data_IF_839366166656
#
_entry.id   IF_839366166656
#
_cell.length_a   1.000
_cell.length_b   1.000
_cell.length_c   1.000
_cell.angle_alpha   90.00
_cell.angle_beta   90.00
_cell.angle_gamma   90.00
#
_symmetry.space_group_name_H-M   'P 1'
#
loop_
_entity.id
_entity.type
_entity.pdbx_description
1 polymer ?
#
# COMPACT_ATOMS: atom_id res chain seq x y z
N UNK A 1 58.12 -22.77 32.13
CA UNK A 1 58.96 -22.70 31.60
C UNK A 1 59.06 -23.92 30.28
N UNK A 2 58.86 -23.54 28.99
CA UNK A 2 59.09 -22.19 28.23
C UNK A 2 58.16 -22.97 26.84
N UNK A 3 57.33 -21.42 26.68
CA UNK A 3 57.11 -21.52 24.66
C UNK A 3 56.73 -22.97 23.84
N UNK A 4 55.50 -22.51 23.56
CA UNK A 4 54.74 -23.09 22.31
C UNK A 4 54.14 -22.21 21.61
N UNK A 5 54.44 -21.79 20.89
CA UNK A 5 53.64 -20.63 19.51
C UNK A 5 52.45 -20.93 19.28
N UNK A 6 51.11 -20.61 20.14
CA UNK A 6 49.88 -20.45 19.51
C UNK A 6 49.54 -19.24 18.53
N UNK A 7 50.30 -19.10 17.42
CA UNK A 7 50.04 -17.99 16.61
C UNK A 7 48.44 -17.86 16.40
N UNK A 8 47.81 -16.94 16.74
CA UNK A 8 46.31 -16.68 17.17
C UNK A 8 46.41 -15.76 15.18
N UNK A 9 45.89 -17.42 14.80
CA UNK A 9 45.17 -16.50 13.15
C UNK A 9 44.49 -15.56 13.30
N UNK A 10 44.80 -14.55 13.38
CA UNK A 10 43.44 -13.44 12.86
C UNK A 10 42.41 -13.32 11.77
N UNK A 11 41.96 -14.30 11.80
CA UNK A 11 40.96 -14.59 10.85
C UNK A 11 40.61 -13.13 10.84
N UNK A 12 40.64 -12.04 9.31
CA UNK A 12 40.57 -10.51 9.29
C UNK A 12 38.95 -11.12 8.64
N UNK A 13 38.56 -10.50 9.93
CA UNK A 13 36.84 -10.37 9.38
C UNK A 13 36.48 -9.42 8.79
N UNK A 14 36.97 -9.12 7.97
CA UNK A 14 36.31 -8.52 6.87
C UNK A 14 35.75 -9.24 5.87
N UNK A 15 34.50 -9.42 6.94
CA UNK A 15 33.24 -10.14 5.68
C UNK A 15 33.05 -7.95 5.10
N UNK A 16 33.04 -8.50 3.68
CA UNK A 16 33.06 -8.15 2.80
C UNK A 16 31.68 -7.34 2.69
N UNK A 17 31.17 -6.31 3.70
CA UNK A 17 29.77 -5.65 3.05
C UNK A 17 29.18 -6.34 1.91
N UNK A 18 27.99 -6.96 1.95
CA UNK A 18 27.38 -7.62 0.29
C UNK A 18 26.98 -6.28 -0.42
N UNK A 19 27.58 -6.38 -1.85
CA UNK A 19 27.14 -5.74 -2.71
C UNK A 19 25.66 -5.46 -3.11
N UNK A 20 25.48 -4.33 -3.35
CA UNK A 20 24.26 -3.96 -4.08
C UNK A 20 23.38 -4.86 -4.78
N UNK A 21 24.61 -5.75 -5.43
CA UNK A 21 23.54 -6.49 -6.46
C UNK A 21 23.56 -8.17 -5.50
N UNK A 22 24.17 -8.11 -4.76
CA UNK A 22 24.18 -9.73 -3.52
C UNK A 22 22.80 -9.02 -2.52
N UNK A 23 22.87 -8.38 -2.36
CA UNK A 23 21.78 -8.02 -1.31
C UNK A 23 19.95 -7.98 -2.43
N UNK A 24 20.36 -7.08 -3.63
CA UNK A 24 19.30 -7.54 -4.26
C UNK A 24 18.52 -9.11 -4.97
N UNK A 25 20.22 -9.72 -4.98
CA UNK A 25 19.37 -10.70 -5.22
C UNK A 25 18.66 -11.91 -3.83
N UNK A 26 19.47 -11.42 -3.23
CA UNK A 26 19.14 -12.06 -1.85
C UNK A 26 17.67 -11.48 -1.72
N UNK A 27 17.49 -10.18 -1.84
CA UNK A 27 15.81 -10.02 -1.51
C UNK A 27 15.07 -11.03 -2.43
N UNK A 28 15.41 -10.72 -4.20
CA UNK A 28 14.33 -11.60 -4.67
C UNK A 28 14.76 -12.98 -4.23
N UNK A 29 15.23 -13.72 -4.13
CA UNK A 29 15.27 -15.44 -3.18
C UNK A 29 14.24 -15.16 -2.19
N UNK A 30 13.93 -14.44 -1.19
CA UNK A 30 13.39 -14.39 -0.04
C UNK A 30 11.65 -14.37 -0.46
N UNK A 31 11.83 -12.85 -1.23
CA UNK A 31 10.83 -12.51 -1.82
C UNK A 31 9.94 -13.70 -2.42
N UNK A 32 10.62 -14.58 -3.62
CA UNK A 32 9.84 -15.54 -4.46
C UNK A 32 9.73 -17.00 -3.45
N UNK A 33 10.47 -17.01 -2.10
CA UNK A 33 10.54 -18.20 -1.63
C UNK A 33 9.30 -17.95 -0.23
N UNK A 34 8.79 -16.49 -0.40
CA UNK A 34 7.76 -15.93 0.26
C UNK A 34 6.38 -15.99 0.02
N UNK A 35 6.55 -15.45 -1.51
CA UNK A 35 5.48 -14.66 -2.11
C UNK A 35 5.16 -16.17 -3.05
N UNK A 36 5.81 -17.18 -3.05
CA UNK A 36 5.47 -18.06 -4.04
C UNK A 36 4.19 -18.99 -2.62
N UNK A 37 4.23 -18.91 -1.56
CA UNK A 37 3.33 -19.28 -0.31
C UNK A 37 2.39 -18.74 0.00
N UNK A 38 2.48 -17.33 -0.22
CA UNK A 38 1.79 -16.40 0.55
C UNK A 38 1.65 -15.20 -0.30
N UNK A 39 0.42 -14.91 -1.32
CA UNK A 39 0.31 -14.00 -2.32
C UNK A 39 0.38 -12.72 -1.45
N UNK A 40 0.67 -11.45 -2.14
CA UNK A 40 1.13 -10.32 -1.26
C UNK A 40 -0.43 -9.50 -2.01
N UNK A 41 -1.19 -8.66 -0.97
CA UNK A 41 -1.86 -7.63 -1.02
C UNK A 41 -1.64 -7.15 -0.38
N UNK A 42 -1.10 -5.20 -1.07
CA UNK A 42 -1.25 -4.28 -0.66
C UNK A 42 -1.76 -3.42 -0.53
N UNK A 43 -2.28 -2.80 0.44
CA UNK A 43 -3.54 -1.72 0.37
C UNK A 43 -3.11 -0.62 1.11
N UNK A 44 -3.37 0.31 0.18
CA UNK A 44 -3.34 1.90 0.45
C UNK A 44 -4.28 2.78 0.41
N UNK A 45 -4.62 3.82 0.63
CA UNK A 45 -5.41 4.67 -0.06
C UNK A 45 -4.89 5.45 -1.18
N UNK A 46 -3.95 5.81 -1.50
CA UNK A 46 -2.88 6.11 -2.55
C UNK A 46 -1.96 4.75 -3.82
N UNK A 47 -2.18 4.75 -4.55
CA UNK A 47 -1.26 3.43 -5.15
C UNK A 47 -0.61 3.73 -5.79
N UNK A 48 -0.05 3.48 -6.61
CA UNK A 48 1.64 3.58 -7.55
C UNK A 48 1.27 3.59 -9.02
N UNK A 49 -0.12 4.35 -9.20
CA UNK A 49 -0.19 5.05 -10.76
C UNK A 49 -1.79 5.84 -10.37
N UNK A 50 -1.77 6.48 -10.70
CA UNK A 50 -2.54 7.53 -11.32
C UNK A 50 -3.24 7.89 -12.16
N UNK A 51 -4.62 7.95 -12.36
CA UNK A 51 -4.66 7.96 -13.93
C UNK A 51 -5.27 9.17 -14.28
N UNK A 52 -4.78 9.95 -14.84
CA UNK A 52 -5.75 11.28 -15.45
C UNK A 52 -6.27 10.79 -16.84
N UNK A 53 -7.55 12.04 -16.90
CA UNK A 53 -8.35 12.27 -18.06
C UNK A 53 -7.27 13.08 -19.07
N UNK A 54 -6.75 12.09 -20.28
CA UNK A 54 -6.28 13.47 -20.68
C UNK A 54 -7.62 14.29 -21.74
N UNK A 55 -6.96 15.24 -22.72
CA UNK A 55 -7.73 16.43 -23.27
C UNK A 55 -8.92 15.27 -24.28
N UNK A 56 -8.44 14.34 -24.78
CA UNK A 56 -8.69 13.42 -25.74
C UNK A 56 -9.99 12.08 -24.89
N UNK A 57 -9.98 12.56 -23.76
CA UNK A 57 -10.95 11.57 -23.24
C UNK A 57 -10.42 10.71 -22.26
N UNK A 58 -9.23 10.17 -22.67
CA UNK A 58 -8.47 8.84 -22.16
C UNK A 58 -7.91 8.81 -21.39
N UNK A 59 -8.48 8.07 -19.99
CA UNK A 59 -7.16 7.83 -19.18
C UNK A 59 -6.14 7.25 -19.95
N UNK A 60 -4.96 8.32 -18.76
CA UNK A 60 -3.34 7.84 -19.08
C UNK A 60 -2.97 7.77 -17.76
N UNK A 61 -2.12 6.86 -17.54
CA UNK A 61 -1.39 6.28 -16.13
C UNK A 61 -0.13 6.88 -16.17
N UNK A 62 -0.44 7.58 -14.94
CA UNK A 62 1.25 8.51 -14.39
C UNK A 62 1.58 8.30 -13.30
N UNK A 63 2.84 7.77 -12.98
CA UNK A 63 3.75 7.32 -11.69
C UNK A 63 2.86 8.22 -10.73
N UNK A 64 2.55 7.09 -9.60
CA UNK A 64 1.95 7.65 -8.13
C UNK A 64 3.00 8.62 -7.16
N UNK A 65 2.60 9.91 -7.09
CA UNK A 65 4.36 10.00 -6.10
C UNK A 65 3.52 9.58 -4.48
N UNK A 66 4.37 8.90 -3.65
CA UNK A 66 3.87 8.62 -2.55
C UNK A 66 5.35 7.53 -1.86
N UNK A 67 5.74 8.30 -0.16
CA UNK A 67 6.35 7.11 0.36
C UNK A 67 6.64 5.94 0.27
N UNK A 68 5.14 5.10 0.98
CA UNK A 68 5.07 3.54 0.16
C UNK A 68 5.22 3.49 -0.91
N UNK A 69 5.35 3.79 -2.30
CA UNK A 69 5.24 3.68 -3.61
C UNK A 69 7.26 3.70 -3.92
N UNK A 70 7.62 4.78 -3.48
CA UNK A 70 9.03 4.38 -3.54
C UNK A 70 9.35 3.39 -2.63
N UNK A 71 9.02 3.28 -1.22
CA UNK A 71 9.57 1.98 -0.02
C UNK A 71 9.54 0.96 -0.96
N UNK A 72 8.10 0.48 -1.89
CA UNK A 72 7.84 -0.73 -2.79
C UNK A 72 8.75 -0.81 -4.34
N UNK A 73 9.55 0.28 -4.43
CA UNK A 73 9.94 0.08 -5.48
C UNK A 73 10.66 -0.81 -6.53
N UNK A 74 11.17 -1.18 -5.58
CA UNK A 74 11.91 -2.93 -5.83
C UNK A 74 11.16 -4.10 -5.57
N UNK A 75 10.07 -3.88 -4.87
CA UNK A 75 9.59 -5.30 -4.67
C UNK A 75 8.20 -4.69 -5.92
N UNK A 76 8.18 -3.62 -6.68
CA UNK A 76 6.95 -3.34 -7.90
C UNK A 76 7.84 -3.74 -8.87
N UNK A 77 9.14 -4.14 -9.16
CA UNK A 77 9.67 -4.15 -10.07
C UNK A 77 10.12 -5.79 -10.09
N UNK A 78 10.30 -6.52 -9.11
CA UNK A 78 10.96 -7.52 -9.20
C UNK A 78 9.76 -8.88 -9.00
N UNK A 79 8.71 -8.45 -8.29
CA UNK A 79 7.42 -9.67 -8.20
C UNK A 79 6.31 -9.29 -8.16
N UNK A 80 5.52 -10.34 -8.90
CA UNK A 80 4.00 -9.96 -9.04
C UNK A 80 3.42 -10.27 -7.86
N UNK A 81 2.64 -8.94 -7.41
CA UNK A 81 1.40 -8.75 -6.17
C UNK A 81 0.21 -8.19 -6.50
N UNK A 82 -0.85 -8.04 -5.92
CA UNK A 82 -1.77 -6.95 -6.46
C UNK A 82 -1.53 -5.88 -5.23
N UNK A 83 -1.89 -4.49 -5.15
CA UNK A 83 -2.09 -3.42 -5.18
C UNK A 83 -3.40 -3.14 -4.95
N UNK A 84 -3.97 -2.64 -3.89
CA UNK A 84 -5.45 -2.29 -4.11
C UNK A 84 -5.23 -0.77 -3.65
N UNK A 85 -5.97 0.12 -4.02
CA UNK A 85 -6.42 1.65 -3.80
C UNK A 85 -7.20 2.06 -4.17
N UNK A 86 -7.46 3.21 -3.59
CA UNK A 86 -8.85 3.94 -4.01
C UNK A 86 -8.79 4.69 -5.07
N UNK A 87 -9.63 4.89 -5.95
CA UNK A 87 -9.89 5.68 -7.13
C UNK A 87 -10.07 7.16 -6.73
N UNK A 88 -9.46 7.62 -6.74
CA UNK A 88 -8.79 8.90 -6.07
C UNK A 88 -10.04 10.40 -7.55
N UNK A 89 -9.33 9.73 -8.77
CA UNK A 89 -9.69 11.06 -9.60
C UNK A 89 -10.70 10.21 -10.63
N UNK A 90 -11.10 11.21 -11.36
CA UNK A 90 -12.09 10.94 -12.66
C UNK A 90 -11.38 9.42 -13.41
N UNK A 91 -10.12 9.27 -13.84
CA UNK A 91 -9.46 8.74 -14.99
C UNK A 91 -9.60 7.14 -14.02
N UNK A 92 -8.74 7.32 -12.69
CA UNK A 92 -9.06 5.48 -11.89
C UNK A 92 -10.43 5.10 -12.08
N UNK A 93 -11.45 6.16 -12.14
CA UNK A 93 -13.04 5.39 -11.56
C UNK A 93 -13.02 5.10 -12.97
N UNK A 94 -12.86 5.45 -14.43
CA UNK A 94 -13.09 5.47 -15.74
C UNK A 94 -12.72 3.90 -15.91
N UNK A 95 -11.17 3.86 -15.19
CA UNK A 95 -10.42 2.61 -15.68
C UNK A 95 -11.64 1.25 -14.70
N UNK A 96 -11.84 1.88 -13.48
CA UNK A 96 -12.68 0.49 -12.64
C UNK A 96 -13.52 0.51 -13.04
N UNK A 97 -14.39 1.49 -13.86
CA UNK A 97 -15.80 1.21 -14.41
C UNK A 97 -16.05 0.70 -15.36
N UNK A 98 -14.74 0.47 -16.22
CA UNK A 98 -15.14 -0.17 -17.62
C UNK A 98 -14.22 -1.47 -17.54
N UNK A 99 -14.88 -2.48 -15.97
CA UNK A 99 -14.28 -3.80 -16.19
C UNK A 99 -13.10 -4.69 -15.90
N UNK A 100 -12.58 -3.39 -16.29
CA UNK A 100 -10.64 -4.15 -15.83
C UNK A 100 -10.12 -3.98 -14.71
N UNK A 101 -10.89 -3.80 -13.16
CA UNK A 101 -10.69 -3.73 -12.40
C UNK A 101 -10.67 -5.07 -11.78
N UNK A 102 -10.88 -6.03 -12.11
CA UNK A 102 -10.43 -7.31 -11.09
C UNK A 102 -9.10 -7.33 -11.01
N UNK A 103 -8.25 -7.24 -12.40
CA UNK A 103 -6.36 -7.38 -12.31
C UNK A 103 -6.38 -6.25 -13.83
N UNK A 104 -6.03 -4.99 -13.65
CA UNK A 104 -5.48 -4.41 -14.09
C UNK A 104 -3.89 -3.97 -14.52
N UNK A 105 -3.65 -4.55 -15.38
CA UNK A 105 -1.95 -4.39 -15.45
C UNK A 105 -1.30 -3.59 -15.37
N UNK A 106 -0.21 -2.87 -14.20
CA UNK A 106 -0.09 -1.38 -14.19
C UNK A 106 0.44 -0.93 -15.83
N UNK A 107 0.28 0.07 -16.23
CA UNK A 107 0.64 0.56 -17.55
C UNK A 107 2.16 1.26 -17.41
N UNK A 108 2.68 1.29 -16.52
CA UNK A 108 4.00 1.52 -16.34
C UNK A 108 5.01 0.77 -16.54
N UNK A 109 6.30 0.93 -17.20
CA UNK A 109 7.04 -0.07 -17.86
C UNK A 109 7.66 -0.85 -16.53
N UNK A 110 7.84 -1.75 -16.24
CA UNK A 110 8.59 -2.52 -15.55
C UNK A 110 7.97 -2.96 -14.02
N UNK A 111 7.05 -2.58 -14.12
CA UNK A 111 6.08 -2.64 -13.01
C UNK A 111 5.21 -4.00 -13.36
N UNK A 112 5.63 -5.45 -12.41
CA UNK A 112 5.01 -6.45 -11.95
C UNK A 112 3.67 -6.66 -11.66
N UNK A 113 2.96 -5.66 -11.08
CA UNK A 113 1.94 -5.32 -10.04
C UNK A 113 0.39 -5.33 -10.90
N UNK A 114 -0.33 -5.82 -9.83
CA UNK A 114 -1.89 -6.01 -10.79
C UNK A 114 -2.54 -4.78 -9.62
N UNK A 115 -3.10 -3.85 -10.33
CA UNK A 115 -3.71 -2.62 -9.62
C UNK A 115 -5.47 -3.44 -9.11
N UNK A 116 -6.22 -2.87 -8.72
CA UNK A 116 -6.89 -2.89 -8.10
C UNK A 116 -7.89 -1.64 -7.35
N UNK A 117 -8.94 -1.07 -8.46
CA UNK A 117 -8.94 0.00 -7.48
C UNK A 117 -10.50 -0.09 -6.62
N UNK A 118 -10.78 0.61 -5.80
CA UNK A 118 -11.51 0.62 -4.69
C UNK A 118 -12.83 2.17 -5.40
N UNK A 119 -13.66 1.72 -5.68
CA UNK A 119 -14.28 3.03 -5.85
C UNK A 119 -15.35 3.25 -5.17
N UNK A 120 -15.50 4.55 -3.91
CA UNK A 120 -16.49 5.03 -3.38
C UNK A 120 -17.36 6.01 -3.86
N UNK A 121 -18.47 6.14 -3.49
CA UNK A 121 -19.39 7.99 -4.11
C UNK A 121 -17.82 8.78 -3.61
N UNK A 122 -17.95 9.89 -4.35
CA UNK A 122 -17.36 11.10 -3.76
C UNK A 122 -17.82 12.00 -2.26
N UNK A 123 -18.56 11.65 -1.90
CA UNK A 123 -19.30 12.11 -0.93
C UNK A 123 -19.11 11.46 0.26
N UNK A 124 -18.61 9.90 0.20
CA UNK A 124 -18.11 8.82 1.32
C UNK A 124 -17.17 8.63 1.50
N UNK A 125 -15.83 8.86 0.36
CA UNK A 125 -14.68 9.37 -0.26
C UNK A 125 -14.34 10.58 0.77
N UNK A 126 -14.97 11.70 0.02
CA UNK A 126 -14.78 12.79 1.40
C UNK A 126 -14.75 13.09 3.04
N UNK A 127 -15.91 12.54 3.42
CA UNK A 127 -16.06 12.27 4.41
C UNK A 127 -14.76 11.31 5.43
N UNK A 128 -14.44 10.12 4.15
CA UNK A 128 -13.10 8.95 5.07
C UNK A 128 -12.11 9.95 5.26
N UNK A 129 -11.74 10.40 3.95
CA UNK A 129 -10.69 11.35 4.13
C UNK A 129 -9.97 12.67 4.23
N UNK A 130 -11.43 13.74 4.14
CA UNK A 130 -11.16 14.49 4.68
C UNK A 130 -11.40 15.23 6.16
N UNK A 131 -12.38 14.35 6.61
CA UNK A 131 -13.36 14.73 7.18
C UNK A 131 -12.74 13.77 8.77
N UNK A 132 -12.08 12.50 8.73
CA UNK A 132 -11.89 11.42 9.48
C UNK A 132 -10.25 11.29 9.31
N UNK A 133 -9.78 10.71 8.30
CA UNK A 133 -8.62 10.25 8.12
C UNK A 133 -7.43 11.80 8.52
N UNK A 134 -7.75 13.02 7.56
CA UNK A 134 -6.54 14.04 7.33
C UNK A 134 -6.54 15.09 8.77
N UNK A 135 -7.82 15.36 8.79
CA UNK A 135 -7.98 15.98 10.24
C UNK A 135 -8.17 15.68 11.20
N UNK A 136 -8.72 14.63 11.44
CA UNK A 136 -8.90 13.73 13.03
C UNK A 136 -7.88 12.87 13.26
N UNK A 137 -7.99 11.61 12.48
CA UNK A 137 -7.25 10.71 13.02
C UNK A 137 -5.56 10.96 13.01
N UNK A 138 -5.17 11.85 11.89
CA UNK A 138 -3.79 12.43 11.84
C UNK A 138 -3.33 13.65 13.09
N UNK A 139 -4.23 14.11 13.51
CA UNK A 139 -4.03 15.58 14.19
C UNK A 139 -3.95 14.64 16.29
N UNK A 140 -4.42 13.80 16.27
CA UNK A 140 -4.88 12.58 17.17
C UNK A 140 -3.76 11.73 17.02
N UNK A 141 -2.60 11.06 16.44
CA UNK A 141 -1.62 10.47 16.21
C UNK A 141 -0.50 11.46 16.70
N UNK A 142 -0.34 12.69 15.33
CA UNK A 142 0.47 13.50 16.07
C UNK A 142 0.59 14.16 17.25
N UNK A 143 -0.82 14.82 18.08
CA UNK A 143 -0.29 15.41 19.22
C UNK A 143 -0.81 16.74 19.06
N UNK A 144 -1.06 16.87 17.60
CA UNK A 144 -1.15 18.61 17.21
C UNK A 144 -2.13 19.59 18.24
N UNK A 145 -3.48 18.65 18.49
CA UNK A 145 -4.57 19.66 19.00
C UNK A 145 -4.46 20.50 20.24
N UNK A 146 -4.87 21.28 20.39
CA UNK A 146 -4.51 22.36 21.53
C UNK A 146 -6.02 22.33 22.23
N UNK A 147 -5.81 21.33 23.06
CA UNK A 147 -6.80 20.63 24.28
C UNK A 147 -8.02 21.45 24.48
N UNK A 148 -8.18 22.53 25.25
CA UNK A 148 -9.15 23.42 25.29
C UNK A 148 -9.90 23.97 24.44
N UNK A 149 -9.74 23.17 22.63
CA UNK A 149 -10.55 23.86 21.72
C UNK A 149 -10.93 22.96 21.07
N UNK A 150 -9.71 22.07 21.02
CA UNK A 150 -9.93 20.47 20.26
C UNK A 150 -9.69 19.62 20.58
N UNK A 151 -10.38 17.88 20.42
CA UNK A 151 -10.97 18.20 19.04
C UNK A 151 -12.03 18.65 19.32
N UNK A 152 -13.24 19.07 18.28
CA UNK A 152 -14.91 19.01 18.47
C UNK A 152 -15.39 18.04 17.47
N UNK A 153 -15.44 16.99 18.50
CA UNK A 153 -16.29 15.62 17.92
C UNK A 153 -17.71 15.85 17.97
N UNK A 154 -18.31 16.49 17.23
CA UNK A 154 -19.54 16.73 16.76
C UNK A 154 -20.46 15.50 16.03
N UNK A 155 -21.89 16.06 15.50
CA UNK A 155 -22.82 14.92 14.45
C UNK A 155 -22.07 15.08 12.92
N UNK A 156 -21.35 15.42 12.69
CA UNK A 156 -20.32 15.61 11.62
C UNK A 156 -19.83 14.95 11.84
N UNK A 157 -18.60 14.48 12.49
CA UNK A 157 -17.69 13.70 12.61
C UNK A 157 -18.48 12.03 13.21
N UNK A 158 -19.32 12.15 13.74
CA UNK A 158 -20.11 11.05 13.76
C UNK A 158 -20.17 10.64 12.51
N UNK A 159 -21.38 11.23 11.55
CA UNK A 159 -21.41 11.30 10.29
C UNK A 159 -20.78 10.83 9.31
N UNK A 160 -19.15 10.92 9.50
CA UNK A 160 -18.43 10.78 8.71
C UNK A 160 -18.18 9.50 9.07
N UNK A 161 -17.78 8.92 10.31
CA UNK A 161 -17.61 7.58 10.90
C UNK A 161 -18.41 6.87 10.08
N UNK A 162 -19.87 6.87 10.23
CA UNK A 162 -20.77 5.92 9.85
C UNK A 162 -21.13 5.52 8.29
N UNK A 163 -21.23 6.97 8.16
CA UNK A 163 -20.92 6.50 6.43
C UNK A 163 -19.88 7.40 5.61
N UNK A 164 -18.69 7.35 5.87
CA UNK A 164 -17.55 8.07 5.53
C UNK A 164 -16.55 6.45 5.49
N UNK A 165 -16.26 6.53 6.97
CA UNK A 165 -15.24 5.26 7.24
C UNK A 165 -15.43 4.46 6.93
N UNK A 166 -16.44 4.19 7.95
CA UNK A 166 -16.64 2.63 7.94
C UNK A 166 -16.62 1.99 6.36
N UNK A 167 -17.91 2.82 5.44
CA UNK A 167 -17.84 2.01 3.81
C UNK A 167 -16.83 2.35 3.53
N UNK A 168 -15.67 3.06 3.94
CA UNK A 168 -14.70 2.93 2.45
C UNK A 168 -13.66 1.66 3.18
N UNK A 169 -13.10 1.61 4.71
CA UNK A 169 -12.36 0.21 4.83
C UNK A 169 -13.33 -0.45 4.46
N UNK A 170 -14.79 -1.32 4.65
CA UNK A 170 -15.46 -2.57 4.22
C UNK A 170 -15.65 -2.26 2.71
N UNK A 171 -15.39 -1.32 2.00
CA UNK A 171 -14.95 -1.36 0.50
C UNK A 171 -13.55 -1.83 -0.02
N UNK A 172 -12.56 -1.75 1.07
CA UNK A 172 -11.12 -2.18 1.16
C UNK A 172 -10.85 -4.13 1.32
N UNK A 173 -11.58 -4.25 2.39
CA UNK A 173 -12.27 -5.71 2.70
C UNK A 173 -11.90 -6.52 1.88
N UNK A 174 -13.30 -5.88 1.10
CA UNK A 174 -13.90 -6.44 0.07
C UNK A 174 -13.34 -7.43 -0.76
N UNK A 175 -12.29 -6.47 -1.76
CA UNK A 175 -11.16 -7.06 -2.99
C UNK A 175 -10.58 -8.55 -1.87
N UNK A 176 -10.19 -8.00 -0.64
CA UNK A 176 -9.14 -8.11 -0.24
C UNK A 176 -9.54 -10.12 0.61
N UNK A 177 -11.09 -9.97 0.82
CA UNK A 177 -11.08 -10.90 1.16
C UNK A 177 -11.48 -11.73 0.04
N UNK A 178 -12.60 -11.42 -0.74
CA UNK A 178 -12.69 -12.37 -2.64
C UNK A 178 -11.28 -12.60 -2.92
N UNK A 179 -9.89 -12.01 -2.98
CA UNK A 179 -9.16 -12.33 -3.32
C UNK A 179 -7.97 -13.84 -2.10
N UNK A 180 -8.68 -13.79 -0.87
CA UNK A 180 -8.35 -14.72 0.06
C UNK A 180 -8.74 -15.76 0.18
N UNK A 181 -10.11 -15.44 0.39
CA UNK A 181 -11.26 -16.57 0.30
C UNK A 181 -10.99 -17.46 -0.67
N UNK A 182 -10.43 -17.29 -2.37
CA UNK A 182 -10.63 -17.80 -3.31
C UNK A 182 -9.24 -18.85 -3.02
N UNK A 183 -8.32 -18.39 -2.26
CA UNK A 183 -6.59 -19.09 -2.15
C UNK A 183 -6.17 -19.68 -0.51
N UNK A 184 -7.54 -19.30 0.15
CA UNK A 184 -7.12 -20.03 1.65
C UNK A 184 -8.16 -19.76 2.27
N UNK A 185 -8.70 -20.67 3.25
CA UNK A 185 -9.56 -20.82 4.07
C UNK A 185 -9.88 -19.97 5.50
N UNK A 186 -10.53 -20.11 5.99
CA UNK A 186 -11.56 -18.66 6.73
C UNK A 186 -11.43 -17.82 7.84
N UNK A 187 -9.59 -17.58 7.66
CA UNK A 187 -9.76 -16.46 9.19
C UNK A 187 -9.67 -14.83 8.41
N UNK A 188 -10.71 -14.29 8.67
CA UNK A 188 -10.70 -12.78 8.07
C UNK A 188 -9.43 -11.79 8.57
N UNK A 189 -8.77 -11.43 7.83
CA UNK A 189 -7.76 -9.65 8.14
C UNK A 189 -8.21 -8.86 8.16
N UNK A 190 -8.20 -8.31 9.32
CA UNK A 190 -8.76 -6.87 10.00
C UNK A 190 -7.98 -5.91 8.50
N UNK A 191 -8.77 -5.57 7.83
CA UNK A 191 -8.10 -4.47 6.92
C UNK A 191 -8.58 -3.07 7.55
N UNK A 192 -7.04 -2.31 7.66
CA UNK A 192 -7.26 -1.24 8.83
C UNK A 192 -6.83 -0.15 7.41
N UNK A 193 -6.99 0.70 6.52
CA UNK A 193 -6.38 1.45 5.33
C UNK A 193 -5.49 2.36 6.01
N UNK A 194 -4.28 2.05 6.14
CA UNK A 194 -3.68 3.60 6.96
C UNK A 194 -3.97 4.34 5.96
N UNK A 195 -4.41 6.02 6.89
CA UNK A 195 -4.76 7.00 6.32
C UNK A 195 -3.00 7.40 6.63
N UNK A 196 -2.04 7.59 5.26
CA UNK A 196 -1.08 8.90 5.04
C UNK A 196 -1.53 9.16 3.68
#
# INVERSE_FOLDING_TARGET
>A
MTLEDRELTVVDGKGEAPSQDDNMAELQRLCDRVLSQRPLLLASNRGPVEHQMTPEGRPEGRRGSGSVVTAFNSLIQSSEFTWVASAMGEGDRAIANNGLAPRLKSPLPGHKINLRYVVTPRRVYHKYYNVLCNPLLWFLQHYMWNPPYNPNVDASVHDAWETGYIPVNQAFAFPIHGLYTFLYHPHLPRVVTICR
#
